data_IF_810919833814
#
_entry.id   IF_810919833814
#
_cell.length_a   1.000
_cell.length_b   1.000
_cell.length_c   1.000
_cell.angle_alpha   90.00
_cell.angle_beta   90.00
_cell.angle_gamma   90.00
#
_symmetry.space_group_name_H-M   'P 1'
#
loop_
_entity.id
_entity.type
_entity.pdbx_description
1 polymer ?
#
# COMPACT_ATOMS: atom_id res chain seq x y z
N UNK A 1 19.01 0.42 3.38
CA UNK A 1 18.19 0.01 4.41
C UNK A 1 17.17 0.74 5.35
N UNK A 2 16.75 1.87 4.77
CA UNK A 2 15.42 2.74 5.39
C UNK A 2 14.23 2.27 4.94
N UNK A 3 14.32 1.67 3.94
CA UNK A 3 12.59 1.05 3.33
C UNK A 3 11.48 0.49 4.34
N UNK A 4 12.19 -0.21 5.23
CA UNK A 4 11.42 -0.82 5.95
C UNK A 4 10.89 -0.55 7.41
N UNK A 5 11.63 0.16 7.49
CA UNK A 5 11.41 1.05 9.19
C UNK A 5 10.27 1.77 8.56
N UNK A 6 10.34 2.40 7.48
CA UNK A 6 9.67 3.64 6.86
C UNK A 6 8.53 3.67 6.47
N UNK A 7 8.47 1.96 6.03
CA UNK A 7 7.10 1.00 5.50
C UNK A 7 6.17 1.02 6.76
N UNK A 8 6.92 0.26 7.85
CA UNK A 8 5.93 0.22 9.07
C UNK A 8 5.86 1.58 10.13
N UNK A 9 6.29 2.39 9.91
CA UNK A 9 5.90 3.83 10.69
C UNK A 9 4.88 4.84 9.75
N UNK A 10 4.82 3.98 8.54
CA UNK A 10 3.75 4.56 7.72
C UNK A 10 2.04 4.28 7.12
N UNK A 11 2.55 2.59 7.84
CA UNK A 11 1.40 1.63 7.98
C UNK A 11 0.84 1.75 9.97
N UNK A 12 1.62 2.53 10.46
CA UNK A 12 1.20 2.72 12.13
C UNK A 12 0.64 3.78 11.96
N UNK A 13 1.34 4.82 11.07
CA UNK A 13 0.20 6.32 11.18
C UNK A 13 -0.66 6.18 10.26
N UNK A 14 -1.06 5.35 9.26
CA UNK A 14 -2.44 5.30 8.60
C UNK A 14 -3.58 4.55 9.09
N UNK A 15 -3.13 3.42 10.10
CA UNK A 15 -4.06 3.10 11.12
C UNK A 15 -4.23 4.16 12.33
N UNK A 16 -3.60 5.26 12.77
CA UNK A 16 -3.54 6.07 13.92
C UNK A 16 -4.47 7.01 13.53
N UNK A 17 -4.03 7.70 12.34
CA UNK A 17 -4.55 8.74 11.53
C UNK A 17 -6.10 8.64 11.43
N UNK A 18 -6.53 7.55 11.11
CA UNK A 18 -7.72 6.71 11.13
C UNK A 18 -8.53 7.21 11.91
N UNK A 19 -8.32 7.34 12.89
CA UNK A 19 -8.39 7.54 14.60
C UNK A 19 -9.19 9.27 14.75
N UNK A 20 -8.09 10.25 13.78
CA UNK A 20 -8.25 11.50 14.41
C UNK A 20 -9.57 12.19 13.37
N UNK A 21 -10.02 11.32 12.78
CA UNK A 21 -11.02 12.09 11.01
C UNK A 21 -12.32 11.54 12.31
N UNK A 22 -12.85 11.08 13.34
CA UNK A 22 -13.89 10.44 14.12
C UNK A 22 -14.10 10.92 15.78
N UNK A 23 -12.88 11.72 16.01
CA UNK A 23 -12.27 12.30 17.47
C UNK A 23 -12.64 13.91 17.57
N UNK A 24 -13.19 14.21 16.46
CA UNK A 24 -12.83 16.13 16.57
C UNK A 24 -14.48 16.61 17.29
N UNK A 25 -14.80 17.06 18.29
CA UNK A 25 -15.40 17.87 19.13
C UNK A 25 -16.54 18.04 17.99
N UNK A 26 -17.71 17.69 18.15
CA UNK A 26 -18.88 18.78 17.70
C UNK A 26 -19.19 19.54 19.06
N UNK A 27 -17.90 20.50 19.23
CA UNK A 27 -18.31 21.74 20.34
C UNK A 27 -18.32 22.78 19.46
N UNK A 28 -20.10 22.82 18.99
CA UNK A 28 -20.45 23.88 18.71
C UNK A 28 -20.39 25.06 18.84
N UNK A 29 -19.82 26.05 18.28
CA UNK A 29 -19.71 27.43 18.45
C UNK A 29 -21.28 27.88 18.11
N UNK A 30 -22.25 27.97 19.17
CA UNK A 30 -23.21 29.08 19.31
C UNK A 30 -22.73 30.21 18.75
N UNK A 31 -22.90 30.46 17.59
CA UNK A 31 -23.01 31.85 16.73
C UNK A 31 -24.69 32.21 17.21
N UNK A 32 -24.91 32.87 18.30
CA UNK A 32 -26.21 33.28 18.26
C UNK A 32 -25.96 35.11 17.57
N UNK A 33 -26.52 34.25 16.16
CA UNK A 33 -27.12 35.44 15.79
C UNK A 33 -28.69 35.54 15.91
N UNK A 34 -28.62 36.37 16.58
CA UNK A 34 -30.04 37.73 16.86
C UNK A 34 -30.86 37.75 15.54
N UNK A 35 -31.66 37.00 15.00
CA UNK A 35 -32.67 37.33 14.43
C UNK A 35 -33.90 36.52 14.35
N UNK A 36 -34.66 37.29 14.71
CA UNK A 36 -36.06 37.04 15.12
C UNK A 36 -36.77 36.26 14.44
N UNK A 37 -37.31 35.20 14.48
CA UNK A 37 -37.74 33.91 13.58
C UNK A 37 -39.07 34.22 14.13
N UNK A 38 -40.09 35.31 13.27
CA UNK A 38 -41.31 35.34 13.16
C UNK A 38 -41.41 34.01 13.06
N UNK A 39 -42.32 32.97 13.93
CA UNK A 39 -42.41 31.55 13.40
C UNK A 39 -44.07 32.15 12.92
N UNK A 40 -44.13 31.72 11.48
CA UNK A 40 -45.35 32.10 10.55
C UNK A 40 -46.57 31.05 10.82
N UNK A 41 -47.24 31.80 11.77
CA UNK A 41 -48.71 30.80 11.85
C UNK A 41 -49.51 30.28 11.40
N UNK A 42 -49.39 31.12 10.02
CA UNK A 42 -50.06 30.72 8.85
C UNK A 42 -49.65 29.44 8.30
N UNK A 43 -48.89 28.82 8.88
CA UNK A 43 -48.38 27.65 7.77
C UNK A 43 -48.21 26.30 8.61
N UNK A 44 -48.72 26.40 10.18
CA UNK A 44 -49.71 25.39 10.77
C UNK A 44 -50.38 24.80 11.00
N UNK A 45 -51.74 25.49 10.70
CA UNK A 45 -52.96 25.04 10.77
C UNK A 45 -53.21 24.27 9.44
N UNK A 46 -52.53 24.18 8.21
CA UNK A 46 -52.62 23.51 6.74
C UNK A 46 -51.86 22.27 7.03
N UNK A 47 -50.88 22.30 7.81
CA UNK A 47 -49.93 21.28 8.17
C UNK A 47 -50.49 19.92 8.86
N UNK A 48 -51.26 20.58 10.19
CA UNK A 48 -52.13 20.40 11.69
C UNK A 48 -53.41 19.14 10.67
N UNK A 49 -54.05 20.16 9.83
CA UNK A 49 -55.06 19.75 8.70
C UNK A 49 -54.22 18.26 7.95
N UNK A 50 -53.47 18.81 7.48
CA UNK A 50 -52.86 17.24 6.68
C UNK A 50 -52.77 16.51 7.55
N UNK A 51 -52.24 16.47 8.45
CA UNK A 51 -52.21 15.12 9.40
C UNK A 51 -53.09 14.75 10.23
N UNK A 52 -54.00 15.27 10.46
CA UNK A 52 -55.33 14.70 10.54
C UNK A 52 -55.97 14.28 9.84
N UNK A 53 -55.71 14.81 8.37
CA UNK A 53 -56.60 13.52 7.50
C UNK A 53 -55.98 12.48 7.21
N UNK A 54 -54.93 12.46 7.08
CA UNK A 54 -53.55 11.34 7.34
C UNK A 54 -53.97 10.45 8.25
N UNK A 55 -54.18 10.84 9.65
CA UNK A 55 -54.31 9.73 10.92
C UNK A 55 -55.97 9.04 10.43
N UNK A 56 -56.50 9.86 10.09
CA UNK A 56 -57.65 9.94 9.81
C UNK A 56 -58.28 8.45 8.48
N UNK A 57 -57.45 8.57 7.18
CA UNK A 57 -57.54 7.75 6.06
C UNK A 57 -56.67 6.55 6.38
N UNK A 58 -55.49 6.87 7.59
CA UNK A 58 -54.70 5.56 8.38
C UNK A 58 -55.73 4.52 9.14
N UNK A 59 -56.49 5.18 9.80
CA UNK A 59 -57.49 4.60 10.96
C UNK A 59 -58.41 3.82 9.74
N UNK A 60 -58.89 4.55 8.80
CA UNK A 60 -60.05 4.01 8.01
C UNK A 60 -59.35 2.59 6.98
N UNK A 61 -58.50 2.69 6.85
CA UNK A 61 -57.63 1.26 6.38
C UNK A 61 -57.20 0.33 7.10
N UNK A 62 -56.78 0.69 8.51
CA UNK A 62 -57.33 -0.17 9.16
C UNK A 62 -58.23 -1.09 9.57
N UNK A 63 -59.56 -0.24 9.52
CA UNK A 63 -60.90 -0.81 9.90
C UNK A 63 -61.17 -1.28 8.59
N UNK A 64 -61.30 -1.12 8.04
CA UNK A 64 -61.62 -2.07 6.38
C UNK A 64 -60.97 -3.91 6.43
N UNK A 65 -59.48 -3.97 7.29
CA UNK A 65 -59.37 -5.25 7.41
C UNK A 65 -60.11 -5.95 8.68
N UNK A 66 -60.46 -7.08 8.43
CA UNK A 66 -60.66 -7.93 9.56
C UNK A 66 -59.90 -8.17 10.69
N UNK A 67 -60.48 -8.14 11.87
CA UNK A 67 -59.74 -7.68 13.60
C UNK A 67 -58.67 -8.65 13.47
N UNK A 68 -58.67 -9.96 13.32
CA UNK A 68 -57.90 -11.06 13.35
C UNK A 68 -56.76 -10.64 12.63
N UNK A 69 -57.15 -9.80 11.48
CA UNK A 69 -55.68 -9.94 10.16
C UNK A 69 -55.06 -8.58 10.59
N UNK A 70 -55.45 -7.87 11.49
CA UNK A 70 -54.80 -6.13 11.88
C UNK A 70 -54.13 -6.87 13.03
N UNK A 71 -52.15 -6.07 12.57
CA UNK A 71 -51.23 -6.27 13.14
C UNK A 71 -51.65 -5.47 15.07
N UNK A 72 -51.21 -6.17 15.78
CA UNK A 72 -51.07 -5.62 16.93
C UNK A 72 -50.50 -3.69 16.80
N UNK A 73 -51.47 -3.10 17.99
CA UNK A 73 -50.89 -1.77 17.60
C UNK A 73 -49.81 -1.66 18.53
N UNK A 74 -48.82 -1.52 18.24
CA UNK A 74 -47.22 -1.46 18.80
C UNK A 74 -46.59 -0.04 19.13
N UNK A 75 -46.40 -0.04 20.57
CA UNK A 75 -46.44 0.65 21.73
C UNK A 75 -45.06 1.48 21.42
N UNK A 76 -45.01 2.76 20.76
CA UNK A 76 -44.31 3.35 19.90
C UNK A 76 -42.91 3.86 20.78
N UNK A 77 -42.86 4.11 22.30
CA UNK A 77 -42.29 3.85 22.98
C UNK A 77 -41.13 2.97 23.16
N UNK A 78 -42.18 1.81 22.89
CA UNK A 78 -41.04 0.20 23.32
C UNK A 78 -40.71 0.08 21.90
N UNK A 79 -41.52 0.07 20.77
CA UNK A 79 -40.77 -0.32 19.20
C UNK A 79 -39.45 1.19 19.21
N UNK A 80 -39.12 2.13 19.72
CA UNK A 80 -38.15 3.25 19.46
C UNK A 80 -37.13 2.43 20.82
N UNK A 81 -37.51 2.28 21.70
CA UNK A 81 -36.42 1.87 22.51
C UNK A 81 -35.85 -0.05 22.13
N UNK A 82 -36.42 -0.27 21.31
CA UNK A 82 -35.33 -2.15 20.74
C UNK A 82 -34.81 -1.27 19.81
N UNK A 83 -35.60 -0.64 19.13
CA UNK A 83 -34.41 0.11 17.60
C UNK A 83 -33.11 1.19 18.13
N UNK A 84 -33.25 1.28 19.08
CA UNK A 84 -32.40 2.04 20.03
C UNK A 84 -31.26 0.74 20.57
N UNK A 85 -31.85 -0.39 20.91
CA UNK A 85 -30.81 -1.06 21.69
C UNK A 85 -30.06 -2.15 20.73
N UNK A 86 -31.41 -2.62 19.19
CA UNK A 86 -30.72 -2.72 17.96
C UNK A 86 -29.24 -2.35 17.35
N UNK A 87 -29.66 -0.82 17.26
CA UNK A 87 -28.46 0.38 17.09
C UNK A 87 -27.44 0.51 17.54
N UNK A 88 -27.63 0.33 18.99
CA UNK A 88 -26.49 0.02 19.89
C UNK A 88 -25.68 -1.28 19.61
N UNK A 89 -26.68 -2.16 19.40
CA UNK A 89 -25.91 -3.80 20.06
C UNK A 89 -24.89 -3.97 18.59
N UNK A 90 -25.69 -3.50 17.14
CA UNK A 90 -25.16 -3.44 15.99
C UNK A 90 -23.16 -2.23 16.11
N UNK A 91 -23.34 -1.51 16.74
CA UNK A 91 -22.49 -0.35 16.99
C UNK A 91 -21.19 -1.11 18.19
N UNK A 92 -21.45 -1.75 18.87
CA UNK A 92 -20.87 -2.35 19.53
C UNK A 92 -20.15 -4.01 19.08
N UNK A 93 -21.16 -4.42 18.49
CA UNK A 93 -20.72 -5.58 17.23
C UNK A 93 -19.65 -5.19 16.42
N UNK A 94 -20.47 -4.30 15.89
CA UNK A 94 -18.74 -3.75 14.77
C UNK A 94 -17.74 -2.75 15.15
N UNK A 95 -17.62 -2.35 16.56
CA UNK A 95 -16.47 -1.95 17.43
C UNK A 95 -15.92 -3.47 17.63
N UNK A 96 -15.82 -4.05 17.95
CA UNK A 96 -15.17 -5.78 18.55
C UNK A 96 -14.98 -6.08 16.85
N UNK A 97 -15.62 -6.29 16.25
CA UNK A 97 -15.03 -6.40 14.78
C UNK A 97 -13.77 -5.74 13.79
N UNK A 98 -13.81 -4.62 14.40
CA UNK A 98 -12.79 -3.78 14.13
C UNK A 98 -11.76 -4.12 14.89
N UNK A 99 -11.85 -4.39 16.11
CA UNK A 99 -10.77 -4.66 17.11
C UNK A 99 -10.36 -5.73 16.63
N UNK A 100 -10.63 -6.90 16.74
CA UNK A 100 -10.28 -8.08 16.40
C UNK A 100 -9.35 -8.20 14.87
N UNK A 101 -9.81 -7.19 13.90
CA UNK A 101 -8.93 -7.10 12.45
C UNK A 101 -7.91 -6.05 12.78
N UNK A 102 -8.24 -5.19 13.78
CA UNK A 102 -6.83 -4.62 14.11
C UNK A 102 -5.62 -5.26 14.76
N UNK A 103 -6.13 -6.19 15.52
CA UNK A 103 -5.37 -6.75 16.23
C UNK A 103 -4.54 -8.14 15.05
N UNK A 104 -5.26 -8.91 14.60
CA UNK A 104 -4.86 -9.62 13.33
C UNK A 104 -4.04 -8.95 12.59
N UNK A 105 -4.31 -7.65 11.78
CA UNK A 105 -3.38 -6.90 10.95
C UNK A 105 -1.78 -6.50 11.43
N UNK A 106 -1.74 -6.25 12.83
CA UNK A 106 -1.28 -5.32 13.72
C UNK A 106 -0.10 -7.17 13.98
N UNK A 107 -0.47 -7.98 14.39
CA UNK A 107 0.11 -9.31 14.35
C UNK A 107 0.97 -9.79 13.39
N UNK A 108 0.01 -9.98 11.90
CA UNK A 108 0.66 -10.34 10.79
C UNK A 108 1.36 -9.14 10.21
N UNK A 109 1.64 -7.88 10.80
CA UNK A 109 2.65 -6.68 10.66
C UNK A 109 3.72 -6.90 11.24
N UNK A 110 3.68 -7.35 12.37
CA UNK A 110 4.83 -8.07 12.97
C UNK A 110 5.49 -9.78 12.94
N UNK A 111 4.53 -10.35 12.42
CA UNK A 111 5.39 -11.54 11.31
C UNK A 111 6.14 -11.37 10.55
N UNK A 112 5.48 -10.73 9.78
CA UNK A 112 6.35 -9.85 8.10
C UNK A 112 7.69 -9.58 8.32
N UNK A 113 7.75 -8.35 9.88
CA UNK A 113 8.76 -7.71 10.09
C UNK A 113 9.60 -9.01 10.68
N UNK A 114 9.40 -10.00 11.36
CA UNK A 114 10.33 -11.10 11.78
C UNK A 114 10.77 -11.50 10.95
N UNK A 115 9.81 -12.16 9.62
CA UNK A 115 10.54 -12.95 8.16
C UNK A 115 11.47 -11.64 7.78
N UNK A 116 11.37 -10.75 7.14
CA UNK A 116 12.01 -9.61 6.24
C UNK A 116 13.16 -9.00 7.18
N UNK A 117 13.60 -9.45 8.72
CA UNK A 117 14.88 -9.59 9.47
C UNK A 117 15.59 -10.59 9.28
N UNK A 118 14.89 -12.02 9.19
CA UNK A 118 15.59 -13.08 9.07
C UNK A 118 16.33 -13.26 7.30
N UNK A 119 15.09 -12.53 6.56
CA UNK A 119 15.67 -12.80 5.13
C UNK A 119 16.86 -11.51 4.49
N UNK A 120 16.75 -10.79 5.56
CA UNK A 120 17.96 -9.52 5.58
C UNK A 120 19.16 -10.11 6.47
N UNK A 121 19.01 -11.06 7.09
CA UNK A 121 20.01 -11.83 7.81
C UNK A 121 20.92 -12.79 6.65
N UNK A 122 20.15 -13.58 6.07
CA UNK A 122 20.42 -14.46 5.11
C UNK A 122 20.91 -13.94 3.96
N UNK A 123 20.78 -13.10 3.39
CA UNK A 123 20.89 -12.47 2.46
C UNK A 123 22.21 -11.67 2.61
N UNK A 124 22.45 -11.34 3.47
CA UNK A 124 23.68 -10.64 4.18
C UNK A 124 24.87 -12.05 4.23
N UNK A 125 24.55 -13.04 5.09
CA UNK A 125 25.26 -13.86 4.85
C UNK A 125 26.02 -14.36 3.35
N UNK A 126 25.06 -14.48 2.66
CA UNK A 126 25.07 -14.57 0.96
C UNK A 126 25.63 -13.26 0.29
N UNK A 127 26.01 -12.43 0.70
CA UNK A 127 27.10 -11.51 -0.16
C UNK A 127 27.96 -11.46 0.75
N UNK A 128 28.54 -12.21 1.78
CA UNK A 128 29.56 -12.61 2.62
C UNK A 128 29.83 -13.58 2.19
N UNK A 129 29.66 -14.54 1.96
CA UNK A 129 30.13 -15.63 1.45
C UNK A 129 30.56 -15.33 -0.12
N UNK A 130 29.62 -14.78 -0.52
CA UNK A 130 30.17 -14.31 -2.24
C UNK A 130 31.32 -13.22 -2.50
N UNK A 131 31.60 -12.32 -1.58
CA UNK A 131 32.60 -11.36 -1.27
C UNK A 131 33.85 -12.11 -0.72
N UNK A 132 33.78 -13.27 0.06
CA UNK A 132 34.97 -14.66 0.69
C UNK A 132 35.18 -15.33 -1.19
N UNK A 133 34.36 -15.95 -1.70
CA UNK A 133 34.61 -16.47 -2.82
C UNK A 133 35.28 -15.50 -4.05
N UNK A 134 35.04 -14.72 -4.19
CA UNK A 134 35.22 -13.67 -5.21
C UNK A 134 37.31 -13.38 -4.69
N UNK A 135 37.09 -13.01 -3.45
CA UNK A 135 38.02 -13.07 -2.95
C UNK A 135 39.29 -14.21 -3.06
N UNK A 136 38.90 -14.94 -2.90
CA UNK A 136 39.74 -16.34 -3.60
C UNK A 136 40.28 -16.23 -4.58
N UNK A 137 39.03 -16.17 -5.68
CA UNK A 137 39.45 -16.46 -7.10
C UNK A 137 40.58 -14.93 -7.22
N UNK A 138 40.60 -14.10 -7.10
CA UNK A 138 41.43 -12.76 -7.04
C UNK A 138 42.34 -13.52 -6.78
N UNK A 139 42.28 -14.13 -6.09
CA UNK A 139 43.91 -14.56 -5.24
C UNK A 139 44.61 -15.26 -6.14
N UNK A 140 43.62 -16.47 -6.37
CA UNK A 140 44.21 -17.42 -7.53
C UNK A 140 44.77 -16.38 -9.19
N UNK A 141 44.29 -16.25 -9.41
CA UNK A 141 44.11 -15.23 -10.79
C UNK A 141 45.63 -14.93 -10.24
N UNK A 142 45.63 -13.85 -9.78
CA UNK A 142 47.02 -13.19 -8.78
C UNK A 142 48.44 -14.27 -8.89
N UNK A 143 48.06 -15.25 -8.69
CA UNK A 143 49.21 -16.43 -8.64
C UNK A 143 49.10 -16.99 -10.05
N UNK A 144 47.95 -16.96 -10.74
CA UNK A 144 48.76 -17.64 -12.49
C UNK A 144 48.95 -16.64 -13.03
N UNK A 145 48.46 -15.34 -13.17
CA UNK A 145 49.28 -14.19 -13.96
C UNK A 145 50.72 -13.90 -13.09
N UNK A 146 50.90 -14.25 -12.02
CA UNK A 146 52.71 -13.94 -10.99
C UNK A 146 53.46 -15.43 -11.73
N UNK A 147 52.98 -16.80 -11.74
CA UNK A 147 53.54 -17.75 -12.55
C UNK A 147 53.55 -17.77 -14.22
N UNK A 148 52.70 -17.28 -14.80
CA UNK A 148 52.62 -16.86 -16.15
C UNK A 148 53.94 -16.10 -16.62
N UNK A 149 53.67 -15.04 -16.15
CA UNK A 149 54.99 -13.75 -16.14
C UNK A 149 56.49 -14.67 -15.82
N UNK A 150 56.68 -15.28 -14.73
CA UNK A 150 57.62 -15.85 -14.32
C UNK A 150 58.03 -16.57 -15.36
N UNK A 151 56.98 -17.54 -16.42
CA UNK A 151 57.22 -18.81 -17.10
C UNK A 151 57.95 -17.95 -18.53
N UNK A 152 57.29 -16.57 -18.61
CA UNK A 152 58.19 -15.68 -19.66
C UNK A 152 59.34 -15.88 -19.48
N UNK A 153 60.28 -16.67 -19.58
CA UNK A 153 61.58 -16.31 -20.74
C UNK A 153 61.88 -15.09 -21.08
N UNK A 154 62.76 -14.14 -20.95
CA UNK A 154 62.81 -13.04 -21.44
C UNK A 154 63.70 -13.45 -22.13
N UNK A 155 62.43 -13.69 -23.79
CA UNK A 155 63.09 -13.80 -24.96
C UNK A 155 63.77 -12.48 -25.57
N UNK A 156 65.00 -12.84 -25.37
CA UNK A 156 66.18 -12.18 -26.19
C UNK A 156 65.37 -11.25 -27.74
N UNK A 157 65.68 -9.71 -27.18
CA UNK A 157 64.94 -8.98 -27.98
C UNK A 157 64.90 -9.38 -29.13
N UNK A 158 64.26 -9.83 -29.90
CA UNK A 158 63.94 -9.82 -31.46
C UNK A 158 64.68 -9.17 -32.27
N UNK A 159 66.04 -9.91 -32.86
CA UNK A 159 66.87 -8.69 -33.43
C UNK A 159 66.04 -8.72 -34.71
N UNK A 160 65.48 -7.42 -35.02
CA UNK A 160 64.83 -7.08 -36.17
C UNK A 160 65.52 -7.49 -37.13
N UNK A 161 65.99 -8.50 -37.90
CA UNK A 161 66.55 -8.10 -39.01
C UNK A 161 65.94 -7.28 -40.06
N UNK A 162 66.52 -6.08 -40.21
CA UNK A 162 65.96 -4.84 -41.00
C UNK A 162 66.40 -5.86 -42.47
N UNK A 163 65.32 -6.19 -42.87
CA UNK A 163 65.85 -6.30 -44.49
C UNK A 163 65.96 -5.20 -45.25
N UNK A 164 67.24 -5.73 -45.84
CA UNK A 164 67.89 -4.67 -46.68
C UNK A 164 67.09 -4.17 -47.63
N UNK A 165 66.77 -3.14 -48.20
CA UNK A 165 66.29 -2.41 -49.20
C UNK A 165 66.54 -3.09 -50.63
N UNK A 166 66.23 -4.73 -50.88
CA UNK A 166 66.39 -4.82 -52.39
C UNK A 166 65.17 -4.66 -52.91
N UNK A 167 65.52 -3.47 -53.92
CA UNK A 167 64.65 -2.97 -54.65
C UNK A 167 64.25 -4.16 -56.00
N UNK A 168 63.27 -5.24 -55.10
CA UNK A 168 62.59 -6.36 -56.30
C UNK A 168 61.06 -6.14 -55.83
N UNK A 169 60.59 -5.33 -56.79
CA UNK A 169 59.37 -5.23 -57.48
C UNK A 169 58.27 -5.67 -56.26
N UNK A 170 57.47 -5.34 -54.95
CA UNK A 170 56.68 -5.57 -54.50
C UNK A 170 55.71 -4.76 -55.45
N UNK A 171 55.18 -5.24 -56.26
CA UNK A 171 53.45 -4.85 -57.04
C UNK A 171 52.53 -4.48 -55.79
N UNK A 172 52.12 -3.84 -55.69
CA UNK A 172 51.31 -3.50 -54.37
C UNK A 172 49.72 -4.28 -54.59
N UNK A 173 49.25 -5.07 -53.80
CA UNK A 173 48.08 -5.76 -54.28
C UNK A 173 46.64 -4.90 -55.41
N UNK A 174 46.68 -3.17 -54.34
CA UNK A 174 46.18 -2.29 -55.29
C UNK A 174 46.41 -2.15 -57.01
N UNK A 175 47.48 -2.36 -56.85
CA UNK A 175 48.08 -2.28 -58.16
C UNK A 175 47.67 -3.99 -59.34
N UNK A 176 47.51 -4.70 -58.79
CA UNK A 176 47.41 -5.87 -59.43
C UNK A 176 45.84 -5.95 -60.08
N UNK A 177 44.98 -5.39 -59.16
CA UNK A 177 43.90 -5.03 -58.92
C UNK A 177 43.47 -4.31 -60.06
N UNK A 178 44.14 -3.04 -60.56
CA UNK A 178 43.96 -2.84 -61.95
C UNK A 178 44.44 -3.30 -63.00
N UNK A 179 45.14 -3.52 -63.62
CA UNK A 179 45.60 -4.46 -64.35
C UNK A 179 44.91 -5.92 -65.16
N UNK A 180 43.61 -6.09 -64.42
CA UNK A 180 42.35 -6.94 -64.33
C UNK A 180 41.46 -6.53 -65.25
N UNK A 181 41.36 -5.56 -66.03
CA UNK A 181 40.60 -5.02 -66.72
C UNK A 181 40.74 -5.14 -68.28
#
# INVERSE_FOLDING_TARGET
METGQAAFVAVVRLVNGLNDIHGRDAGGTRVVSGESRSVSKGKEEPRRARRTDQVSLSRALRLSVPAEARPAPVNRRDWLRQRKEELQAARAAARQRRNLLRAEIMSAAQDIAREERSAARLEAERLKAEARSARTYAREDERAAAKFERGQSKRPAAKTKTLAKEKTKLVSYAELLRMRK
#
